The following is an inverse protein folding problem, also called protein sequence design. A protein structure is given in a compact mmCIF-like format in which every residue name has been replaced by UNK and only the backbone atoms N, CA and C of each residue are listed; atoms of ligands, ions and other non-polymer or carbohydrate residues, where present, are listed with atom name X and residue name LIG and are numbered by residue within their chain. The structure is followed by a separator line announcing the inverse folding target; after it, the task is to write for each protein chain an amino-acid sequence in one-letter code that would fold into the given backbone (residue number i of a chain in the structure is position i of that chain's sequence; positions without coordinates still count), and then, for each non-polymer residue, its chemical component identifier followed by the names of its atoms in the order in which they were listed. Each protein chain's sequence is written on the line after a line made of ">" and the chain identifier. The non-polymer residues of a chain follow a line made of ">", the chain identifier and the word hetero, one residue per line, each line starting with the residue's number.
data_IF_723359902974
#
_entry.id   IF_723359902974
#
_cell.length_a   1.000
_cell.length_b   1.000
_cell.length_c   1.000
_cell.angle_alpha   90.00
_cell.angle_beta   90.00
_cell.angle_gamma   90.00
#
_symmetry.space_group_name_H-M   'P 1'
#
loop_
_entity.id
_entity.type
_entity.pdbx_description
1 polymer ?
#
# COMPACT_ATOMS: atom_id res chain seq x y z
N UNK A 1 -9.99 -5.17 15.43
CA UNK A 1 -11.10 -6.02 15.16
C UNK A 1 -9.92 -7.35 14.88
N UNK A 2 -8.85 -7.30 14.30
CA UNK A 2 -7.71 -8.67 14.13
C UNK A 2 -7.13 -9.22 15.75
N UNK A 3 -6.79 -8.65 16.46
CA UNK A 3 -6.86 -8.85 17.87
C UNK A 3 -7.31 -9.08 18.81
N UNK A 4 -9.00 -8.81 18.37
CA UNK A 4 -9.63 -8.92 19.32
C UNK A 4 -10.48 -10.67 18.44
N UNK A 5 -9.55 -10.79 17.81
CA UNK A 5 -10.04 -12.48 16.46
C UNK A 5 -11.98 -12.43 16.13
N UNK A 6 -11.87 -10.98 15.69
CA UNK A 6 -13.47 -10.69 15.40
C UNK A 6 -12.91 -11.15 14.00
N UNK A 7 -12.95 -12.05 12.96
CA UNK A 7 -12.48 -12.09 11.26
C UNK A 7 -13.55 -11.69 10.85
N UNK A 8 -14.82 -11.54 11.12
CA UNK A 8 -16.32 -11.32 10.51
C UNK A 8 -16.43 -9.74 10.27
N UNK A 9 -16.14 -8.72 11.51
CA UNK A 9 -16.10 -7.88 11.56
C UNK A 9 -14.64 -7.35 10.80
N UNK A 10 -13.19 -7.72 10.90
CA UNK A 10 -11.94 -7.57 9.91
C UNK A 10 -12.38 -7.49 8.41
N UNK A 11 -13.18 -8.30 8.12
CA UNK A 11 -13.49 -8.93 6.71
C UNK A 11 -14.85 -7.52 6.33
N UNK A 12 -15.26 -7.00 7.16
CA UNK A 12 -16.72 -5.85 7.06
C UNK A 12 -15.36 -4.20 6.73
N UNK A 13 -14.53 -4.43 7.87
CA UNK A 13 -13.71 -3.16 7.40
C UNK A 13 -13.08 -3.03 6.53
N UNK A 14 -12.50 -4.00 5.87
CA UNK A 14 -12.00 -4.32 4.61
C UNK A 14 -12.48 -3.57 3.72
N UNK A 15 -13.78 -4.35 3.31
CA UNK A 15 -15.23 -4.09 2.24
C UNK A 15 -15.42 -2.29 2.37
N UNK A 16 -15.84 -1.74 3.85
CA UNK A 16 -15.70 -0.34 4.05
C UNK A 16 -15.01 0.32 3.85
N UNK A 17 -13.80 -0.23 4.09
CA UNK A 17 -12.14 0.49 3.32
C UNK A 17 -11.92 0.67 2.05
N UNK A 18 -12.30 -0.42 1.22
CA UNK A 18 -12.27 -0.68 -0.16
C UNK A 18 -13.66 0.48 -0.49
N UNK A 19 -14.84 0.94 -0.31
CA UNK A 19 -15.81 1.33 -0.66
C UNK A 19 -15.29 2.91 -0.18
N UNK A 20 -14.74 3.45 0.77
CA UNK A 20 -14.36 4.80 0.86
C UNK A 20 -13.28 5.08 0.01
N UNK A 21 -12.50 3.95 -0.50
CA UNK A 21 -10.90 4.27 -1.86
C UNK A 21 -12.05 4.52 -3.33
N UNK A 22 -12.99 3.61 -3.15
CA UNK A 22 -13.96 4.17 -4.38
C UNK A 22 -14.44 5.47 -4.65
N UNK A 23 -15.30 6.19 -3.37
CA UNK A 23 -15.79 7.37 -3.15
C UNK A 23 -14.44 8.43 -3.08
N UNK A 24 -13.53 8.48 -3.06
CA UNK A 24 -12.51 8.88 -2.54
C UNK A 24 -11.75 9.24 -4.40
N UNK A 25 -11.58 8.02 -4.95
CA UNK A 25 -11.51 7.64 -6.65
C UNK A 25 -12.33 8.69 -7.27
N UNK A 26 -13.72 8.46 -7.13
CA UNK A 26 -14.87 9.32 -7.45
C UNK A 26 -14.83 10.61 -7.81
N UNK A 27 -14.63 10.99 -6.31
CA UNK A 27 -14.81 12.37 -5.90
C UNK A 27 -13.77 13.25 -6.81
N UNK A 28 -12.32 12.30 -6.68
CA UNK A 28 -11.26 12.74 -7.35
C UNK A 28 -11.61 13.10 -9.53
N UNK A 29 -12.16 12.39 -9.70
CA UNK A 29 -12.11 12.35 -11.18
C UNK A 29 -13.34 13.25 -11.85
N UNK A 30 -13.77 13.52 -10.89
CA UNK A 30 -15.37 14.49 -11.09
C UNK A 30 -14.72 16.03 -10.37
N UNK A 31 -13.06 16.08 -9.84
CA UNK A 31 -12.84 17.80 -9.61
C UNK A 31 -11.87 17.89 -10.80
N UNK A 32 -12.48 18.90 -11.23
CA UNK A 32 -11.42 19.56 -12.72
C UNK A 32 -9.85 20.13 -12.05
N UNK A 33 -9.54 20.25 -10.85
CA UNK A 33 -8.44 20.48 -10.12
C UNK A 33 -7.61 19.26 -10.05
N UNK A 34 -7.91 18.27 -9.60
CA UNK A 34 -7.69 16.87 -9.01
C UNK A 34 -7.72 15.90 -10.56
N UNK A 35 -8.65 15.49 -11.34
CA UNK A 35 -8.62 14.86 -12.02
C UNK A 35 -7.36 14.87 -12.77
N UNK A 36 -6.98 13.60 -13.38
CA UNK A 36 -5.54 13.14 -14.56
C UNK A 36 -4.39 13.81 -13.87
N UNK A 37 -4.48 14.59 -12.70
CA UNK A 37 -3.32 14.64 -11.93
C UNK A 37 -2.56 14.57 -10.43
N UNK A 38 -3.64 13.36 -9.70
CA UNK A 38 -3.38 12.57 -8.54
C UNK A 38 -2.97 11.30 -9.34
N UNK A 39 -2.32 10.80 -7.84
CA UNK A 39 -1.58 9.53 -8.20
C UNK A 39 -1.84 9.06 -6.28
N UNK A 40 -2.62 7.89 -6.54
CA UNK A 40 -2.65 6.79 -5.58
C UNK A 40 -1.64 5.87 -5.19
N UNK A 41 -1.22 5.60 -3.94
CA UNK A 41 -0.42 4.96 -3.28
C UNK A 41 -1.62 4.21 -1.82
N UNK A 42 -1.32 2.92 -2.08
CA UNK A 42 -2.24 2.04 -1.07
C UNK A 42 -1.56 1.13 -0.58
N UNK A 43 -1.35 0.69 0.39
CA UNK A 43 -0.28 -0.12 1.34
C UNK A 43 -1.49 -0.37 2.44
N UNK A 44 -0.78 -1.34 3.33
CA UNK A 44 -0.61 -1.87 4.94
C UNK A 44 0.94 -1.34 5.64
N UNK A 45 0.55 -1.08 6.72
CA UNK A 45 1.81 -0.67 7.45
C UNK A 45 2.65 -1.82 7.83
N UNK A 46 1.58 -3.24 7.53
CA UNK A 46 2.33 -4.30 7.97
C UNK A 46 1.42 -5.38 7.40
N UNK A 47 1.88 -6.68 7.40
CA UNK A 47 1.44 -7.62 7.17
C UNK A 47 0.88 -8.72 8.78
N UNK A 48 0.80 -9.79 8.38
CA UNK A 48 -0.40 -10.84 9.58
C UNK A 48 0.02 -12.01 9.52
N UNK A 49 0.25 -12.92 10.68
CA UNK A 49 0.96 -14.12 10.92
C UNK A 49 -0.25 -14.97 10.03
N UNK A 50 0.37 -16.17 9.02
CA UNK A 50 0.29 -17.27 8.28
C UNK A 50 0.07 -18.09 8.73
N UNK A 51 1.10 -18.46 10.11
CA UNK A 51 1.17 -19.79 10.07
C UNK A 51 1.77 -20.18 12.10
N UNK A 52 1.50 -20.40 13.04
CA UNK A 52 0.20 -21.03 12.41
C UNK A 52 -1.26 -20.41 12.20
N UNK A 53 -2.44 -20.76 11.92
CA UNK A 53 -3.82 -19.78 11.41
C UNK A 53 -3.94 -18.86 12.88
N UNK A 54 -3.63 -19.07 14.09
CA UNK A 54 -4.13 -18.33 15.02
C UNK A 54 -3.27 -17.09 15.07
N UNK A 55 -2.15 -17.01 14.48
CA UNK A 55 -1.31 -16.05 14.28
C UNK A 55 -1.74 -14.67 13.86
N UNK A 56 -3.17 -15.17 12.81
CA UNK A 56 -3.61 -13.92 12.07
C UNK A 56 -4.02 -12.23 13.05
N UNK A 57 -4.27 -12.73 14.06
CA UNK A 57 -4.59 -12.04 15.17
C UNK A 57 -3.37 -10.80 15.25
N UNK A 58 -2.21 -11.31 15.04
CA UNK A 58 -0.90 -10.55 16.09
C UNK A 58 0.14 -10.20 14.56
N UNK A 59 0.97 -9.32 14.65
CA UNK A 59 1.61 -8.79 13.93
C UNK A 59 3.21 -9.00 14.88
N UNK A 60 4.51 -8.96 14.24
CA UNK A 60 5.63 -8.08 14.85
C UNK A 60 6.86 -9.47 14.40
N UNK A 61 8.05 -9.11 14.72
CA UNK A 61 9.37 -9.25 14.22
C UNK A 61 9.40 -11.20 13.98
N UNK A 62 9.11 -11.79 14.86
CA UNK A 62 8.99 -13.25 15.57
C UNK A 62 7.61 -14.25 14.55
N UNK A 63 6.75 -13.11 13.89
CA UNK A 63 5.51 -13.87 13.61
C UNK A 63 5.30 -13.97 12.09
N UNK A 64 5.48 -15.21 11.41
CA UNK A 64 5.80 -15.34 9.88
C UNK A 64 4.47 -14.64 8.95
N UNK A 65 4.80 -13.82 8.30
CA UNK A 65 4.06 -13.27 7.35
C UNK A 65 3.74 -11.65 8.03
N UNK A 66 3.63 -11.38 8.78
CA UNK A 66 3.66 -10.04 9.50
C UNK A 66 4.65 -8.79 9.06
N UNK A 67 5.53 -9.35 8.16
CA UNK A 67 6.37 -8.68 7.53
C UNK A 67 5.75 -8.81 5.85
N UNK A 68 5.24 -9.10 5.82
CA UNK A 68 4.76 -9.40 4.21
C UNK A 68 3.32 -8.47 3.86
N UNK A 69 3.64 -7.12 3.11
CA UNK A 69 2.74 -6.31 2.81
C UNK A 69 2.19 -6.38 0.96
N UNK A 70 0.88 -5.49 0.70
CA UNK A 70 0.98 -5.62 -0.25
C UNK A 70 1.10 -3.68 -0.79
N UNK A 71 0.88 -3.71 -2.08
CA UNK A 71 1.24 -2.03 -2.76
C UNK A 71 0.41 -2.25 -4.01
N UNK A 72 -0.56 -0.81 -4.10
CA UNK A 72 -1.00 -0.37 -5.14
C UNK A 72 -0.99 1.01 -5.55
N UNK A 73 -0.67 1.12 -6.87
CA UNK A 73 -0.56 2.33 -6.98
C UNK A 73 -1.39 2.27 -8.35
N UNK A 74 -2.02 3.63 -8.49
CA UNK A 74 -2.78 3.62 -9.86
C UNK A 74 -3.20 5.04 -9.95
N UNK A 75 -3.29 5.83 -11.00
CA UNK A 75 -3.68 7.06 -11.57
C UNK A 75 -2.79 7.41 -12.40
N UNK A 76 -2.24 9.01 -12.23
CA UNK A 76 -1.49 9.68 -12.65
C UNK A 76 -0.05 9.24 -12.57
N UNK A 77 0.68 9.17 -13.78
CA UNK A 77 2.29 9.09 -13.69
C UNK A 77 2.53 7.79 -13.65
N UNK A 78 1.62 6.71 -13.44
CA UNK A 78 1.61 5.08 -13.21
C UNK A 78 0.77 4.51 -14.58
N UNK A 79 1.75 3.43 -15.04
CA UNK A 79 1.50 2.90 -16.17
C UNK A 79 0.56 1.70 -15.61
N UNK A 80 -0.25 1.77 -16.61
CA UNK A 80 -1.36 0.30 -16.29
C UNK A 80 -1.05 -1.00 -16.72
N UNK A 81 -0.11 -1.25 -15.91
CA UNK A 81 0.67 -3.14 -15.84
C UNK A 81 -0.39 -4.10 -15.28
N UNK A 82 -1.21 -3.65 -14.64
CA UNK A 82 -2.48 -4.68 -13.94
C UNK A 82 -1.27 -5.69 -12.87
N UNK A 83 -1.55 -6.77 -12.19
CA UNK A 83 -0.83 -7.07 -11.37
C UNK A 83 0.86 -7.02 -11.63
N UNK A 84 1.87 -6.89 -11.25
CA UNK A 84 3.14 -7.05 -11.21
C UNK A 84 3.82 -7.81 -10.49
N UNK A 85 3.58 -9.36 -10.80
CA UNK A 85 4.67 -10.41 -10.62
C UNK A 85 6.27 -9.79 -11.01
N UNK A 86 6.88 -9.84 -10.43
CA UNK A 86 8.27 -9.42 -10.19
C UNK A 86 9.35 -10.29 -9.06
N UNK A 87 10.07 -10.65 -9.79
CA UNK A 87 11.65 -11.46 -9.27
C UNK A 87 12.32 -10.64 -7.82
N UNK A 88 12.14 -9.44 -8.19
CA UNK A 88 13.08 -8.53 -7.56
C UNK A 88 11.88 -8.48 -5.82
N UNK A 89 12.75 -8.58 -5.08
CA UNK A 89 11.60 -8.29 -3.25
C UNK A 89 11.30 -6.75 -3.46
N UNK A 90 10.44 -5.97 -3.13
CA UNK A 90 10.35 -4.69 -2.84
C UNK A 90 9.76 -4.73 -1.63
N UNK A 91 10.19 -3.17 -0.87
CA UNK A 91 10.82 -3.18 0.50
C UNK A 91 9.52 -2.01 0.87
N UNK A 92 9.14 -1.70 1.79
CA UNK A 92 8.12 -0.41 2.26
C UNK A 92 9.24 0.56 2.61
N UNK A 93 10.02 0.92 2.71
CA UNK A 93 11.02 1.75 2.74
C UNK A 93 11.38 2.42 1.53
N UNK A 94 11.02 2.17 0.26
CA UNK A 94 11.31 2.45 -0.81
C UNK A 94 9.52 2.97 -1.27
N UNK A 95 8.82 3.55 -0.59
CA UNK A 95 7.51 4.36 -0.53
C UNK A 95 7.96 5.92 -0.28
N UNK A 96 8.48 6.27 0.31
CA UNK A 96 9.23 7.46 0.99
C UNK A 96 9.97 8.03 -0.62
N UNK A 97 10.70 7.87 -1.12
CA UNK A 97 11.56 8.40 -1.69
C UNK A 97 10.89 8.06 -3.40
N UNK A 98 9.63 7.26 -3.32
CA UNK A 98 8.86 6.91 -4.47
C UNK A 98 7.68 8.01 -4.21
N UNK A 99 7.39 8.54 -2.83
CA UNK A 99 6.52 9.83 -3.10
C UNK A 99 7.40 11.39 -3.15
N UNK A 100 8.29 11.74 -3.09
CA UNK A 100 9.38 12.47 -3.20
C UNK A 100 9.88 12.48 -4.86
N UNK A 101 9.60 11.22 -5.19
CA UNK A 101 10.22 11.40 -6.98
C UNK A 101 8.98 11.77 -7.59
N UNK A 102 7.97 11.39 -7.58
CA UNK A 102 6.50 11.77 -7.53
C UNK A 102 6.42 13.30 -7.34
N UNK A 103 6.52 13.73 -6.67
CA UNK A 103 6.45 15.60 -5.69
C UNK A 103 8.04 16.12 -6.45
N UNK A 104 8.55 16.07 -7.16
CA UNK A 104 9.74 16.65 -7.68
C UNK A 104 10.85 17.10 -6.28
N UNK A 105 10.81 16.68 -5.57
CA UNK A 105 11.28 16.48 -4.48
C UNK A 105 12.46 16.01 -4.56
N UNK A 106 14.01 16.94 -3.78
CA UNK A 106 15.26 16.17 -3.74
C UNK A 106 14.87 14.90 -2.92
N UNK A 107 15.94 14.04 -3.73
CA UNK A 107 15.66 12.77 -3.05
C UNK A 107 16.70 12.83 -1.34
N UNK A 108 16.57 11.88 -0.28
CA UNK A 108 16.92 11.95 0.71
C UNK A 108 17.67 10.53 0.50
N UNK A 109 19.04 10.53 0.29
CA UNK A 109 19.92 9.75 0.27
C UNK A 109 20.41 9.23 2.16
N UNK A 110 20.50 8.09 2.15
CA UNK A 110 20.93 7.67 4.02
C UNK A 110 20.59 5.64 4.42
N UNK A 111 20.92 5.65 5.26
CA UNK A 111 20.39 4.52 5.82
C UNK A 111 18.91 4.48 6.28
N UNK A 112 18.65 3.36 5.45
CA UNK A 112 16.85 2.85 6.04
C UNK A 112 16.08 3.43 5.21
N UNK A 113 16.64 4.16 3.63
CA UNK A 113 16.22 4.47 2.29
C UNK A 113 16.30 3.60 1.33
N UNK A 114 15.33 3.23 0.46
CA UNK A 114 15.59 2.15 -0.73
C UNK A 114 15.39 3.15 -1.52
N UNK A 115 15.42 2.85 -2.72
CA UNK A 115 15.51 3.72 -3.96
C UNK A 115 14.33 3.44 -4.19
N UNK A 116 13.40 4.70 -5.07
CA UNK A 116 11.90 4.55 -5.48
C UNK A 116 11.60 3.44 -6.37
N UNK A 117 10.66 2.99 -6.63
CA UNK A 117 10.04 1.97 -7.50
C UNK A 117 9.90 2.98 -8.71
N UNK A 118 9.85 1.63 -9.66
CA UNK A 118 10.05 1.99 -11.06
C UNK A 118 8.42 2.57 -11.54
N UNK A 119 7.79 3.27 -11.95
CA UNK A 119 6.47 3.75 -12.34
C UNK A 119 6.36 3.22 -13.50
N UNK A 120 6.96 3.04 -14.56
CA UNK A 120 7.05 3.05 -15.78
C UNK A 120 7.66 1.75 -16.70
#
# INVERSE_FOLDING_TARGET
>A
FAHDGDYEAYLKAAHNTDKLIEDLWSFIQNDAYYKDQTTFIITTDHGRGTVPLETWRGHGNSIKGADQTWLILFGNKVAPLGEVIKSEQLFTNQIAPTLRQLLGLTQVIGEGYGNPLQLK
#
